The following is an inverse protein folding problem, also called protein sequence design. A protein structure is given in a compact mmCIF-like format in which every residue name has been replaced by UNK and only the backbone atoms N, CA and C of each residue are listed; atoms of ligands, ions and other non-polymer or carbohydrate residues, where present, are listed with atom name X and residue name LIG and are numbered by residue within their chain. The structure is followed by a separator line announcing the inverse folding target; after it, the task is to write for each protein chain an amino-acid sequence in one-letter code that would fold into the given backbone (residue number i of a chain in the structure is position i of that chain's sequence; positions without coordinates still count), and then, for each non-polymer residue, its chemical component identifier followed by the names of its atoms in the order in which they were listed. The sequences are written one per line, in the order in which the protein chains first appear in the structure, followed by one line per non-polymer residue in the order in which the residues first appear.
data_IF_923984074674
#
_entry.id   IF_923984074674
#
_cell.length_a   1.000
_cell.length_b   1.000
_cell.length_c   1.000
_cell.angle_alpha   90.00
_cell.angle_beta   90.00
_cell.angle_gamma   90.00
#
_symmetry.space_group_name_H-M   'P 1'
#
loop_
_entity.id
_entity.type
_entity.pdbx_description
1 polymer ?
#
# COMPACT_ATOMS: atom_id res chain seq x y z
N UNK A 1 6.46 -15.29 20.35
CA UNK A 1 7.40 -14.63 20.66
C UNK A 1 8.27 -13.92 20.17
N UNK A 2 9.23 -15.12 19.87
CA UNK A 2 10.77 -14.81 18.64
C UNK A 2 10.36 -14.43 17.44
N UNK A 3 9.12 -14.50 16.82
CA UNK A 3 8.54 -13.61 15.83
C UNK A 3 8.26 -12.74 15.81
N UNK A 4 7.47 -12.38 16.75
CA UNK A 4 7.10 -10.83 16.63
C UNK A 4 8.16 -9.90 16.65
N UNK A 5 9.39 -10.56 17.81
CA UNK A 5 10.17 -9.49 18.20
C UNK A 5 11.07 -9.57 16.91
N UNK A 6 11.17 -10.52 15.89
CA UNK A 6 12.25 -10.14 14.74
C UNK A 6 11.65 -9.32 13.96
N UNK A 7 10.24 -9.27 13.72
CA UNK A 7 9.52 -8.61 12.44
C UNK A 7 9.32 -7.35 13.25
N UNK A 8 9.53 -6.92 14.55
CA UNK A 8 10.01 -5.24 15.08
C UNK A 8 10.88 -4.59 14.48
N UNK A 9 11.98 -5.62 14.93
CA UNK A 9 13.57 -5.50 14.89
C UNK A 9 13.23 -5.24 13.01
N UNK A 10 12.66 -5.52 12.33
CA UNK A 10 13.00 -5.99 11.18
C UNK A 10 11.98 -4.33 10.55
N UNK A 11 11.47 -4.17 11.19
CA UNK A 11 10.54 -2.80 10.77
C UNK A 11 10.89 -1.32 11.21
N UNK A 12 11.94 -2.03 11.93
CA UNK A 12 13.21 -0.58 12.50
C UNK A 12 14.00 -0.17 11.37
N UNK A 13 14.60 -1.24 10.95
CA UNK A 13 15.87 -1.25 10.71
C UNK A 13 14.84 -0.50 9.12
N UNK A 14 14.02 -1.07 8.37
CA UNK A 14 13.25 -0.80 7.44
C UNK A 14 13.13 0.90 7.16
N UNK A 15 12.44 1.28 8.74
CA UNK A 15 12.10 2.35 8.91
C UNK A 15 13.08 3.66 8.48
N UNK A 16 14.58 3.16 8.51
CA UNK A 16 15.41 4.53 8.31
C UNK A 16 15.95 3.98 6.91
N UNK A 17 16.23 2.97 6.08
CA UNK A 17 17.05 2.21 5.38
C UNK A 17 16.19 1.28 4.96
N UNK A 18 15.29 1.01 4.63
CA UNK A 18 14.15 0.12 4.13
C UNK A 18 15.22 -1.03 3.23
N UNK A 19 15.23 -2.45 3.40
CA UNK A 19 15.43 -2.92 2.49
C UNK A 19 14.17 -3.41 1.38
N UNK A 20 13.02 -3.28 1.41
CA UNK A 20 12.15 -3.03 0.87
C UNK A 20 11.56 -1.98 0.48
N UNK A 21 10.86 -1.51 -1.04
CA UNK A 21 10.54 -0.57 -1.38
C UNK A 21 9.15 -1.52 -2.58
N UNK A 22 8.16 -0.12 -2.78
CA UNK A 22 7.07 -0.81 -2.93
C UNK A 22 6.54 -0.14 -4.28
N UNK A 23 5.82 -0.50 -5.39
CA UNK A 23 5.54 0.38 -6.29
C UNK A 23 3.90 0.24 -6.37
N UNK A 24 3.21 0.82 -6.50
CA UNK A 24 1.57 1.16 -6.33
C UNK A 24 1.03 0.63 -7.53
N UNK A 25 0.00 -0.23 -7.89
CA UNK A 25 -0.77 -0.45 -9.26
C UNK A 25 -1.85 0.16 -9.02
N UNK A 26 -2.06 0.54 -8.13
CA UNK A 26 -3.81 1.21 -7.51
C UNK A 26 -4.07 1.92 -8.81
N UNK A 27 -3.37 3.11 -9.37
CA UNK A 27 -4.34 3.52 -10.88
C UNK A 27 -4.75 2.76 -11.79
N UNK A 28 -3.56 1.78 -12.07
CA UNK A 28 -4.02 0.55 -12.77
C UNK A 28 -5.72 -0.15 -13.13
N UNK A 29 -5.53 -0.83 -11.42
CA UNK A 29 -6.87 -1.17 -11.05
C UNK A 29 -8.15 -0.18 -11.14
N UNK A 30 -7.50 1.19 -10.53
CA UNK A 30 -9.01 2.32 -10.79
C UNK A 30 -9.13 2.55 -12.43
N UNK A 31 -8.34 2.40 -12.90
CA UNK A 31 -8.64 2.43 -14.64
C UNK A 31 -9.54 1.15 -15.15
N UNK A 32 -9.16 0.58 -14.55
CA UNK A 32 -9.81 -0.85 -15.64
C UNK A 32 -11.19 -0.76 -15.07
N UNK A 33 -11.51 -0.08 -13.85
CA UNK A 33 -13.16 -0.21 -13.05
C UNK A 33 -13.75 1.77 -13.48
N UNK A 34 -12.82 2.28 -14.21
CA UNK A 34 -13.25 3.93 -14.21
C UNK A 34 -13.39 4.42 -13.01
N UNK A 35 -12.67 4.41 -11.97
CA UNK A 35 -12.72 4.52 -10.70
C UNK A 35 -11.78 5.85 -10.64
N UNK A 36 -12.78 7.06 -10.15
CA UNK A 36 -11.40 8.26 -9.56
C UNK A 36 -11.04 7.81 -8.10
N UNK A 37 -9.94 8.62 -8.46
CA UNK A 37 -9.10 8.86 -6.84
C UNK A 37 -10.21 9.01 -5.75
N UNK A 38 -11.14 9.67 -5.82
CA UNK A 38 -12.27 10.52 -4.63
C UNK A 38 -12.99 9.18 -4.47
N UNK A 39 -13.65 8.57 -5.48
CA UNK A 39 -14.01 7.13 -5.57
C UNK A 39 -14.02 6.27 -4.32
N UNK A 40 -12.55 6.15 -5.07
CA UNK A 40 -11.84 5.15 -4.21
C UNK A 40 -11.76 5.69 -2.36
N UNK A 41 -11.18 7.19 -2.42
CA UNK A 41 -10.62 7.30 -1.18
C UNK A 41 -12.01 7.02 -0.42
N UNK A 42 -13.06 7.41 -0.51
CA UNK A 42 -14.57 7.10 -0.38
C UNK A 42 -15.01 6.23 0.22
N UNK A 43 -14.62 4.90 -0.71
CA UNK A 43 -14.96 3.26 -0.04
C UNK A 43 -13.98 3.13 0.92
N UNK A 44 -12.83 3.60 0.73
CA UNK A 44 -11.76 3.04 2.06
C UNK A 44 -11.42 3.95 3.60
N UNK A 45 -12.32 5.18 3.49
CA UNK A 45 -12.60 6.09 4.31
C UNK A 45 -11.25 6.89 4.51
N UNK A 46 -10.69 7.18 3.49
CA UNK A 46 -9.36 8.28 3.33
C UNK A 46 -9.86 9.50 2.77
N UNK A 47 -8.75 10.79 2.53
CA UNK A 47 -8.69 11.68 2.16
C UNK A 47 -8.53 11.35 0.28
N UNK A 48 -8.67 11.92 -0.19
CA UNK A 48 -8.10 11.44 -1.86
C UNK A 48 -6.54 12.19 -1.69
N UNK A 49 -6.37 12.72 -0.77
CA UNK A 49 -5.07 13.38 -1.21
C UNK A 49 -4.03 12.08 -0.80
N UNK A 50 -4.47 11.12 0.42
CA UNK A 50 -4.19 9.74 1.01
C UNK A 50 -3.63 8.90 -0.66
N UNK A 51 -4.99 8.97 -1.31
CA UNK A 51 -4.41 7.85 -2.61
C UNK A 51 -3.71 8.11 -3.75
N UNK A 52 -3.92 9.36 -3.27
CA UNK A 52 -2.96 10.28 -4.33
C UNK A 52 -1.49 10.27 -4.19
N UNK A 53 -0.78 10.59 -2.81
CA UNK A 53 0.07 9.95 -2.02
C UNK A 53 0.85 8.32 -2.41
N UNK A 54 -0.54 7.59 -2.11
CA UNK A 54 -0.58 5.87 -2.61
C UNK A 54 0.30 5.47 -4.06
N UNK A 55 -0.28 6.29 -4.84
CA UNK A 55 -0.13 5.89 -6.04
C UNK A 55 0.84 6.84 -6.40
N UNK A 56 1.63 7.69 -5.90
CA UNK A 56 2.88 8.28 -6.18
C UNK A 56 4.16 7.37 -5.03
N UNK A 57 3.55 6.66 -4.88
CA UNK A 57 4.72 5.61 -3.89
C UNK A 57 5.42 6.77 -2.85
N UNK A 58 4.47 7.56 -1.96
CA UNK A 58 5.09 8.63 -1.06
C UNK A 58 4.40 8.34 0.06
N UNK A 59 3.63 7.26 0.01
CA UNK A 59 2.80 7.20 1.73
C UNK A 59 2.95 5.82 2.01
N UNK A 60 3.42 5.27 3.23
CA UNK A 60 3.26 3.73 3.90
C UNK A 60 1.88 3.50 4.31
N UNK A 61 0.84 2.62 3.80
CA UNK A 61 -0.41 2.97 4.07
C UNK A 61 -0.38 1.47 5.41
N UNK A 62 -1.50 2.17 6.44
CA UNK A 62 -1.51 0.95 7.32
C UNK A 62 -2.03 -0.22 6.57
N UNK A 63 -1.69 -1.24 7.38
CA UNK A 63 -1.97 -2.90 6.93
C UNK A 63 -3.44 -3.25 6.61
N UNK A 64 -4.03 -2.22 7.42
CA UNK A 64 -5.85 -2.50 7.43
C UNK A 64 -6.15 -1.41 5.75
N UNK A 65 -5.45 -0.48 5.90
CA UNK A 65 -5.73 0.84 4.59
C UNK A 65 -6.13 -0.32 3.23
N UNK A 66 -4.01 -0.92 3.23
CA UNK A 66 -3.71 -1.80 2.20
C UNK A 66 -4.64 -2.57 2.03
N UNK A 67 -5.16 -3.79 3.03
CA UNK A 67 -6.11 -4.81 2.96
C UNK A 67 -7.16 -4.02 1.88
N UNK A 68 -7.78 -2.78 2.84
CA UNK A 68 -9.12 -2.69 2.30
C UNK A 68 -8.97 -2.53 1.23
N UNK A 69 -8.11 -1.68 0.33
CA UNK A 69 -7.87 -1.17 -0.93
C UNK A 69 -8.05 -2.55 -1.95
N UNK A 70 -7.01 -3.42 -1.31
CA UNK A 70 -6.84 -5.05 -2.26
C UNK A 70 -8.74 -5.34 -2.12
N UNK A 71 -9.48 -5.81 -0.90
CA UNK A 71 -10.73 -5.76 -1.46
C UNK A 71 -11.67 -5.27 -2.09
N UNK A 72 -11.13 -3.93 -2.18
CA UNK A 72 -12.13 -2.96 -2.92
C UNK A 72 -12.13 -3.60 -4.94
N UNK A 73 -11.18 -3.90 -4.76
CA UNK A 73 -10.24 -4.33 -6.09
C UNK A 73 -10.52 -6.32 -6.31
N UNK A 74 -11.09 -6.82 -5.36
CA UNK A 74 -10.82 -8.01 -5.00
C UNK A 74 -9.29 -8.75 -5.74
N UNK A 75 -8.29 -8.11 -5.35
CA UNK A 75 -7.31 -8.90 -5.60
C UNK A 75 -6.61 -9.27 -4.24
N UNK A 76 -4.97 -9.49 -4.40
CA UNK A 76 -4.21 -9.50 -2.84
C UNK A 76 -3.12 -8.02 -2.87
N UNK A 77 -2.35 -8.37 -1.82
CA UNK A 77 -2.11 -6.88 -1.55
C UNK A 77 -0.27 -7.31 -2.53
N UNK A 78 -0.08 -8.21 -2.29
CA UNK A 78 0.84 -8.53 -3.61
C UNK A 78 0.82 -8.10 -5.29
N UNK A 79 -0.73 -8.12 -5.29
CA UNK A 79 -1.29 -8.06 -6.72
C UNK A 79 -1.31 -6.20 -6.86
N UNK A 80 -2.03 -5.74 -5.27
CA UNK A 80 -1.94 -4.19 -5.94
C UNK A 80 -0.74 -3.27 -5.46
N UNK A 81 0.47 -4.29 -5.15
CA UNK A 81 1.56 -3.40 -4.65
C UNK A 81 2.69 -4.17 -4.91
N UNK A 82 3.58 -3.85 -5.79
CA UNK A 82 5.00 -5.11 -6.15
C UNK A 82 5.74 -4.56 -5.25
N UNK A 83 6.22 -5.16 -4.87
CA UNK A 83 7.23 -5.23 -3.76
C UNK A 83 9.32 -5.71 -3.86
N UNK A 84 9.63 -4.63 -4.00
CA UNK A 84 11.27 -4.89 -4.14
C UNK A 84 11.85 -4.65 -3.57
N UNK A 85 13.35 -5.71 -3.08
CA UNK A 85 14.21 -5.58 -2.74
C UNK A 85 15.35 -4.41 -2.82
N UNK A 86 15.38 -3.46 -2.24
CA UNK A 86 15.89 -1.89 -2.46
C UNK A 86 17.66 -2.29 -2.31
N UNK A 87 18.22 -1.51 -2.95
CA UNK A 87 19.93 -2.21 -2.78
C UNK A 87 20.35 -1.03 -1.32
#
# INVERSE_FOLDING_TARGET
MLEIQIAAEAGERMAGKGKYTFESKIHVYRATRRMTQQELADLVGVSRQTIMQLERNRYNPSMLLAYSIARVFDVTIEDLFEFREGE
#
